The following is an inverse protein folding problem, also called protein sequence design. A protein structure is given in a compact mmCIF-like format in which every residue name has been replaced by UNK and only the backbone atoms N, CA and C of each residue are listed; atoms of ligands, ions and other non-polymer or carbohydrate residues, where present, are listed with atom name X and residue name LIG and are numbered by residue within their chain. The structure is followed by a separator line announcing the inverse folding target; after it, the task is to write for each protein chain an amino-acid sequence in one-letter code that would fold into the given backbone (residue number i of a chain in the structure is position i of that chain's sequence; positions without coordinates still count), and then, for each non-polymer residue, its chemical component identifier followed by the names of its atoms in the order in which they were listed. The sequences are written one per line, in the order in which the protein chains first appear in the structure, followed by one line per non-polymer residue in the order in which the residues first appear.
data_IF_874328784425
#
_entry.id   IF_874328784425
#
_cell.length_a   1.000
_cell.length_b   1.000
_cell.length_c   1.000
_cell.angle_alpha   90.00
_cell.angle_beta   90.00
_cell.angle_gamma   90.00
#
_symmetry.space_group_name_H-M   'P 1'
#
loop_
_entity.id
_entity.type
_entity.pdbx_description
1 polymer ?
#
# COMPACT_ATOMS: atom_id res chain seq x y z
N UNK A 1 -16.30 -1.28 23.35
CA UNK A 1 -15.93 -0.97 22.01
C UNK A 1 -16.54 -1.74 20.59
N UNK A 2 -17.78 -1.62 20.10
CA UNK A 2 -18.63 -2.17 19.51
C UNK A 2 -17.69 -2.98 18.11
N UNK A 3 -17.04 -4.29 18.17
CA UNK A 3 -17.00 -5.01 17.39
C UNK A 3 -17.62 -5.11 16.16
N UNK A 4 -17.28 -4.31 15.00
CA UNK A 4 -17.34 -4.18 13.80
C UNK A 4 -17.83 -5.79 13.03
N UNK A 5 -18.48 -6.21 13.13
CA UNK A 5 -18.42 -7.68 12.62
C UNK A 5 -17.96 -7.76 11.16
N UNK A 6 -16.89 -8.40 10.87
CA UNK A 6 -15.83 -8.35 10.14
C UNK A 6 -16.73 -9.15 8.74
N UNK A 7 -17.41 -10.40 8.99
CA UNK A 7 -18.80 -10.30 8.13
C UNK A 7 -19.77 -9.59 7.33
N UNK A 8 -19.77 -8.35 8.02
CA UNK A 8 -20.94 -7.16 7.27
C UNK A 8 -19.75 -6.04 6.09
N UNK A 9 -18.68 -5.78 6.66
CA UNK A 9 -17.76 -5.06 5.77
C UNK A 9 -16.93 -5.73 4.43
N UNK A 10 -17.54 -7.21 4.28
CA UNK A 10 -17.05 -7.56 3.25
C UNK A 10 -17.96 -7.25 2.03
N UNK A 11 -16.64 -6.55 0.77
CA UNK A 11 -17.43 -6.51 -0.56
C UNK A 11 -17.11 -7.59 -1.77
N UNK A 12 -17.72 -8.29 -2.13
CA UNK A 12 -17.21 -9.37 -3.23
C UNK A 12 -17.03 -9.18 -4.57
N UNK A 13 -16.49 -8.71 -5.47
CA UNK A 13 -16.59 -9.23 -6.89
C UNK A 13 -16.38 -10.30 -7.25
N UNK A 14 -18.26 -10.98 -7.85
CA UNK A 14 -18.18 -12.09 -7.89
C UNK A 14 -18.09 -12.76 -9.90
N UNK A 15 -18.49 -11.66 -10.27
CA UNK A 15 -18.42 -11.72 -11.90
C UNK A 15 -16.94 -12.13 -12.62
N UNK A 16 -17.01 -13.21 -12.82
CA UNK A 16 -15.61 -13.34 -13.43
C UNK A 16 -15.53 -12.45 -15.05
N UNK A 17 -16.73 -12.27 -15.73
CA UNK A 17 -16.30 -11.31 -16.80
C UNK A 17 -15.63 -9.63 -16.26
N UNK A 18 -15.92 -9.23 -14.65
CA UNK A 18 -15.50 -8.37 -14.27
C UNK A 18 -14.07 -8.29 -13.48
N UNK A 19 -13.83 -9.35 -12.78
CA UNK A 19 -12.89 -9.91 -12.48
C UNK A 19 -11.69 -10.10 -13.98
N UNK A 20 -11.74 -10.63 -14.78
CA UNK A 20 -10.80 -10.55 -16.07
C UNK A 20 -10.60 -9.25 -16.59
N UNK A 21 -12.11 -8.42 -16.45
CA UNK A 21 -11.10 -6.90 -16.58
C UNK A 21 -10.00 -6.26 -15.84
N UNK A 22 -10.58 -6.47 -14.67
CA UNK A 22 -9.51 -6.00 -13.78
C UNK A 22 -8.34 -6.48 -13.91
N UNK A 23 -7.92 -8.23 -14.07
CA UNK A 23 -7.17 -8.26 -14.04
C UNK A 23 -5.64 -8.72 -15.27
N UNK A 24 -6.52 -7.91 -16.75
CA UNK A 24 -5.90 -7.22 -17.59
C UNK A 24 -5.27 -6.16 -17.47
N UNK A 25 -5.22 -5.50 -16.69
CA UNK A 25 -4.47 -3.93 -15.65
C UNK A 25 -2.98 -4.47 -15.21
N UNK A 26 -3.38 -5.59 -14.83
CA UNK A 26 -2.06 -6.62 -13.89
C UNK A 26 -0.95 -7.53 -15.02
N UNK A 27 -0.05 -6.75 -14.90
CA UNK A 27 1.21 -7.68 -15.40
C UNK A 27 1.32 -9.00 -14.59
N UNK A 28 0.62 -9.70 -15.03
CA UNK A 28 1.31 -10.85 -13.99
C UNK A 28 1.24 -12.02 -14.97
N UNK A 29 2.31 -12.89 -15.01
CA UNK A 29 2.70 -13.79 -15.93
C UNK A 29 3.07 -15.42 -15.15
N UNK A 30 3.61 -16.35 -15.88
CA UNK A 30 3.65 -17.66 -15.32
C UNK A 30 4.68 -18.25 -14.46
N UNK A 31 5.51 -17.57 -14.22
CA UNK A 31 6.92 -17.11 -13.50
C UNK A 31 6.11 -16.86 -11.71
N UNK A 32 5.31 -15.91 -12.09
CA UNK A 32 4.86 -14.67 -11.02
C UNK A 32 4.61 -15.81 -10.02
N UNK A 33 5.10 -16.05 -8.19
CA UNK A 33 4.41 -16.53 -7.13
C UNK A 33 3.41 -15.00 -6.72
N UNK A 34 2.24 -15.11 -6.48
CA UNK A 34 1.27 -14.55 -5.63
C UNK A 34 1.16 -14.48 -4.28
N UNK A 35 0.82 -13.50 -3.59
CA UNK A 35 0.11 -13.58 -2.09
C UNK A 35 -1.17 -12.74 -2.54
N UNK A 36 -2.19 -13.23 -2.23
CA UNK A 36 -3.78 -13.10 -2.56
C UNK A 36 -3.99 -12.47 -0.98
N UNK A 37 -4.41 -11.30 -0.60
CA UNK A 37 -5.05 -10.68 0.13
C UNK A 37 -6.75 -10.88 0.56
N UNK A 38 -7.36 -12.27 1.19
CA UNK A 38 -8.60 -11.91 1.02
C UNK A 38 -9.09 -12.95 0.28
N UNK A 39 -8.92 -13.94 -0.07
CA UNK A 39 -9.71 -14.80 -1.40
C UNK A 39 -11.09 -14.99 -1.19
N UNK A 40 -11.71 -14.35 -0.56
CA UNK A 40 -13.05 -14.52 0.14
C UNK A 40 -13.81 -15.78 -0.52
N UNK A 41 -14.88 -15.41 -1.56
CA UNK A 41 -15.27 -16.64 -1.88
C UNK A 41 -14.49 -17.58 -2.96
N UNK A 42 -13.54 -17.33 -3.47
CA UNK A 42 -12.36 -18.14 -3.66
C UNK A 42 -12.32 -17.46 -5.76
N UNK A 43 -13.04 -16.35 -6.26
CA UNK A 43 -13.15 -16.49 -7.56
C UNK A 43 -12.40 -15.31 -8.17
N UNK A 44 -11.61 -14.34 -7.87
CA UNK A 44 -10.25 -14.05 -7.83
C UNK A 44 -8.95 -14.57 -7.89
N UNK A 45 -9.23 -16.02 -6.91
CA UNK A 45 -7.46 -17.02 -6.76
C UNK A 45 -8.10 -18.02 -7.94
N UNK A 46 -8.82 -18.37 -8.15
CA UNK A 46 -9.29 -19.09 -9.17
C UNK A 46 -8.68 -18.18 -10.58
N UNK A 47 -8.79 -17.50 -11.10
CA UNK A 47 -8.65 -17.00 -12.15
C UNK A 47 -7.19 -16.54 -11.78
N UNK A 48 -6.65 -16.17 -10.78
CA UNK A 48 -4.71 -15.96 -10.36
C UNK A 48 -3.80 -17.28 -10.62
N UNK A 49 -4.76 -18.06 -10.07
CA UNK A 49 -3.86 -19.53 -10.19
C UNK A 49 -3.85 -20.21 -11.74
N UNK A 50 -4.50 -19.50 -12.63
CA UNK A 50 -4.45 -20.07 -14.31
C UNK A 50 -3.66 -19.14 -14.91
N UNK A 51 -3.15 -17.84 -14.25
CA UNK A 51 -1.96 -16.91 -14.29
C UNK A 51 -1.12 -17.11 -13.99
N UNK A 52 -0.82 -17.16 -13.28
CA UNK A 52 0.62 -17.66 -12.12
C UNK A 52 1.23 -19.27 -12.06
N UNK A 53 2.50 -19.22 -11.90
CA UNK A 53 3.00 -19.69 -11.21
C UNK A 53 2.90 -20.26 -9.82
N UNK A 54 2.15 -20.11 -8.70
CA UNK A 54 1.82 -20.23 -7.48
C UNK A 54 0.95 -19.03 -6.93
N UNK A 55 -0.22 -19.45 -6.15
CA UNK A 55 -0.73 -18.51 -5.39
C UNK A 55 -0.78 -19.05 -3.96
N UNK A 56 -0.68 -18.14 -3.42
CA UNK A 56 -0.99 -18.47 -1.92
C UNK A 56 -2.34 -17.29 -1.13
N UNK A 57 -3.19 -17.91 -1.10
CA UNK A 57 -4.45 -16.86 -0.68
C UNK A 57 -4.25 -16.88 0.99
N UNK A 58 -4.16 -15.73 1.59
CA UNK A 58 -4.10 -15.24 3.09
C UNK A 58 -5.87 -15.05 3.30
N UNK A 59 -6.73 -15.41 4.25
CA UNK A 59 -8.26 -15.31 4.38
C UNK A 59 -8.38 -15.69 5.90
N UNK A 60 -8.98 -14.89 6.35
CA UNK A 60 -9.22 -14.90 8.16
C UNK A 60 -10.19 -15.40 8.51
N UNK A 61 -11.32 -15.62 7.15
CA UNK A 61 -12.24 -16.34 7.87
C UNK A 61 -12.81 -17.67 7.34
N UNK A 62 -12.76 -18.80 8.36
CA UNK A 62 -12.66 -20.20 8.09
C UNK A 62 -14.17 -20.69 6.77
N UNK A 63 -14.48 -20.46 6.90
CA UNK A 63 -15.73 -20.08 6.35
C UNK A 63 -15.59 -20.37 4.94
N UNK A 64 -14.78 -19.14 4.37
CA UNK A 64 -14.35 -18.55 3.70
C UNK A 64 -13.13 -19.68 2.44
N UNK A 65 -12.08 -20.06 3.60
CA UNK A 65 -11.29 -20.71 3.45
C UNK A 65 -11.69 -22.09 2.97
N UNK A 66 -13.02 -22.62 3.35
CA UNK A 66 -13.51 -24.01 2.82
C UNK A 66 -14.03 -23.58 1.47
N UNK A 67 -14.77 -22.46 1.24
CA UNK A 67 -15.75 -21.99 -0.02
C UNK A 67 -14.20 -22.03 -1.31
N UNK A 68 -13.35 -21.00 -0.47
CA UNK A 68 -11.75 -21.30 -1.58
C UNK A 68 -10.85 -22.15 -2.27
N UNK A 69 -11.14 -23.23 -0.77
CA UNK A 69 -10.70 -24.41 -1.27
C UNK A 69 -11.51 -25.19 -2.00
N UNK A 70 -12.89 -25.71 -1.77
CA UNK A 70 -13.60 -26.16 -2.75
C UNK A 70 -13.60 -25.52 -4.17
N UNK A 71 -13.74 -24.58 -4.36
CA UNK A 71 -13.65 -23.64 -5.69
C UNK A 71 -12.69 -24.29 -6.33
N UNK A 72 -10.94 -24.00 -5.41
CA UNK A 72 -10.11 -24.47 -6.40
C UNK A 72 -9.67 -25.59 -6.34
N UNK A 73 -11.10 -26.71 -6.15
CA UNK A 73 -10.65 -28.08 -6.17
C UNK A 73 -9.30 -28.84 -7.19
N UNK A 74 -9.78 -28.51 -7.93
CA UNK A 74 -8.50 -28.82 -9.26
C UNK A 74 -7.83 -28.30 -9.64
N UNK A 75 -7.17 -27.16 -8.86
CA UNK A 75 -5.92 -26.24 -9.33
C UNK A 75 -5.13 -27.26 -8.28
N UNK A 76 -3.75 -27.51 -8.40
CA UNK A 76 -2.50 -27.79 -8.22
C UNK A 76 -1.60 -26.71 -7.46
N UNK A 77 -1.84 -25.83 -8.21
CA UNK A 77 -0.46 -24.21 -7.47
C UNK A 77 -1.16 -23.47 -7.47
N UNK A 78 -2.16 -23.97 -5.56
CA UNK A 78 -2.64 -23.37 -4.97
C UNK A 78 -2.51 -23.53 -3.61
N UNK A 79 -2.29 -22.65 -2.42
CA UNK A 79 -2.71 -22.73 -1.23
C UNK A 79 -3.39 -21.57 -0.40
N UNK A 80 -4.27 -22.75 0.81
CA UNK A 80 -4.77 -21.31 1.20
C UNK A 80 -4.14 -21.38 2.80
N UNK A 81 -4.34 -19.90 3.47
CA UNK A 81 -3.69 -19.85 5.02
C UNK A 81 -4.69 -19.32 5.59
N UNK A 82 -5.65 -20.22 6.75
CA UNK A 82 -6.10 -19.01 7.57
C UNK A 82 -5.74 -18.31 8.15
N UNK A 83 -5.47 -16.99 8.70
CA UNK A 83 -4.58 -16.22 9.16
C UNK A 83 -5.01 -14.82 8.51
N UNK A 84 -5.37 -13.66 9.61
CA UNK A 84 -5.17 -13.01 9.49
C UNK A 84 -3.32 -11.96 9.31
N UNK A 85 -4.08 -11.56 7.97
CA UNK A 85 -2.57 -10.57 7.10
C UNK A 85 -2.31 -9.85 8.19
N UNK A 86 -2.54 -9.27 8.86
CA UNK A 86 -1.84 -8.17 9.64
C UNK A 86 -0.56 -8.66 10.60
N UNK A 87 -1.14 -10.52 10.77
CA UNK A 87 -0.27 -11.02 11.38
C UNK A 87 0.95 -12.13 10.55
N UNK A 88 0.04 -12.27 9.29
CA UNK A 88 1.22 -13.05 8.54
C UNK A 88 2.62 -12.63 8.06
N UNK A 89 3.55 -13.54 8.16
CA UNK A 89 5.07 -13.57 7.94
C UNK A 89 5.25 -13.84 6.62
N UNK A 90 5.25 -12.44 5.92
CA UNK A 90 5.80 -12.56 4.33
C UNK A 90 7.67 -13.29 4.51
N UNK A 91 7.79 -14.12 3.34
CA UNK A 91 9.07 -15.12 3.04
C UNK A 91 10.26 -13.89 2.15
N UNK A 92 11.08 -13.66 2.93
CA UNK A 92 12.11 -12.48 2.34
C UNK A 92 13.25 -13.02 1.41
N UNK A 93 13.29 -14.24 1.42
CA UNK A 93 14.21 -14.41 0.12
C UNK A 93 13.74 -15.12 -1.05
N UNK A 94 12.57 -14.85 -1.44
CA UNK A 94 11.60 -15.21 -3.03
C UNK A 94 10.99 -14.07 -3.52
N UNK A 95 11.16 -14.27 -5.03
CA UNK A 95 10.63 -12.85 -5.26
C UNK A 95 8.99 -13.34 -5.34
N UNK A 96 7.84 -12.55 -5.32
CA UNK A 96 6.32 -12.50 -5.62
C UNK A 96 5.61 -10.96 -5.39
N UNK A 97 4.49 -11.52 -5.72
CA UNK A 97 3.70 -9.75 -5.84
C UNK A 97 2.66 -10.30 -5.27
N UNK A 98 1.98 -9.58 -4.53
CA UNK A 98 0.42 -9.36 -3.97
C UNK A 98 -0.61 -9.08 -5.07
N UNK A 99 -1.40 -9.51 -4.60
CA UNK A 99 -2.89 -8.87 -5.40
C UNK A 99 -3.65 -8.74 -3.51
N UNK A 100 -4.65 -7.83 -4.18
CA UNK A 100 -5.83 -7.94 -2.56
C UNK A 100 -6.94 -7.23 -2.74
N UNK A 101 -8.74 -7.59 -3.07
CA UNK A 101 -9.53 -6.40 -2.94
C UNK A 101 -10.01 -6.40 -1.37
N UNK A 102 -9.14 -5.35 -0.92
CA UNK A 102 -8.64 -5.60 0.45
C UNK A 102 -10.00 -4.55 1.00
N UNK A 103 -10.33 -4.78 2.05
CA UNK A 103 -11.60 -4.37 3.36
C UNK A 103 -11.07 -2.78 3.39
N UNK A 104 -12.33 -1.83 3.48
CA UNK A 104 -11.69 -0.61 3.36
C UNK A 104 -11.52 0.27 5.04
N UNK A 105 -12.54 -0.65 5.67
CA UNK A 105 -11.57 -0.31 7.17
C UNK A 105 -10.35 -0.75 7.85
N UNK A 106 -9.22 -1.08 7.28
CA UNK A 106 -8.35 -1.63 7.60
C UNK A 106 -6.79 -1.78 6.69
N UNK A 107 -7.48 -0.67 4.98
CA UNK A 107 -7.22 -0.35 4.08
C UNK A 107 -5.46 0.15 4.36
N UNK A 108 -5.24 1.22 5.32
CA UNK A 108 -4.15 1.90 6.01
C UNK A 108 -3.12 0.65 6.58
N UNK A 109 -3.85 -0.18 7.46
CA UNK A 109 -2.86 -0.92 8.21
C UNK A 109 -2.10 -2.24 7.30
N UNK A 110 -2.95 -2.58 6.48
CA UNK A 110 -2.84 -3.61 5.63
C UNK A 110 -1.85 -3.11 4.46
N UNK A 111 -1.89 -2.13 3.63
CA UNK A 111 -0.68 -1.22 3.18
C UNK A 111 0.70 -1.05 3.84
N UNK A 112 0.20 -0.79 5.39
CA UNK A 112 1.28 -0.43 5.97
C UNK A 112 2.25 -1.66 6.21
N UNK A 113 1.06 -2.77 6.46
CA UNK A 113 1.69 -4.20 6.10
C UNK A 113 2.74 -4.71 5.32
N UNK A 114 2.01 -4.43 3.90
CA UNK A 114 2.62 -5.03 2.83
C UNK A 114 4.21 -4.32 2.60
N UNK A 115 3.75 -2.66 2.47
CA UNK A 115 4.98 -1.91 2.30
C UNK A 115 6.22 -2.09 2.85
N UNK A 116 6.09 -1.96 4.70
CA UNK A 116 6.92 -1.61 5.46
C UNK A 116 7.65 -3.57 6.05
N UNK A 117 6.66 -4.69 5.58
CA UNK A 117 7.23 -6.11 6.60
C UNK A 117 6.61 -6.27 5.01
N UNK A 118 6.86 -6.52 3.91
CA UNK A 118 7.30 -7.65 2.81
C UNK A 118 8.37 -6.92 2.00
N UNK A 119 8.70 -7.87 1.79
CA UNK A 119 9.60 -7.74 0.26
C UNK A 119 8.51 -7.87 -1.35
N UNK A 120 7.44 -7.54 -1.73
CA UNK A 120 6.56 -8.03 -2.75
C UNK A 120 7.89 -7.13 -3.76
N UNK A 121 7.51 -6.91 -5.27
CA UNK A 121 8.38 -6.29 -6.09
C UNK A 121 7.19 -5.48 -6.74
N UNK A 122 5.97 -5.98 -6.59
CA UNK A 122 4.51 -5.05 -6.86
C UNK A 122 3.25 -5.72 -6.30
N UNK A 123 2.74 -5.07 -6.33
CA UNK A 123 1.17 -5.00 -5.00
C UNK A 123 0.53 -4.16 -6.03
N UNK A 124 -1.07 -5.31 -6.04
CA UNK A 124 -2.06 -4.82 -6.53
C UNK A 124 -3.44 -4.74 -5.79
N UNK A 125 -3.38 -3.63 -5.63
CA UNK A 125 -4.73 -3.23 -4.13
C UNK A 125 -6.13 -3.17 -4.87
N UNK A 126 -7.26 -3.18 -4.80
CA UNK A 126 -8.38 -2.46 -4.72
C UNK A 126 -8.91 -1.98 -3.57
N UNK A 127 -8.59 -0.51 -3.61
CA UNK A 127 -9.53 0.38 -2.26
C UNK A 127 -10.86 1.10 -2.70
N UNK A 128 -10.74 1.86 -1.97
CA UNK A 128 -11.76 2.82 -2.12
C UNK A 128 -10.87 3.74 -2.92
N UNK A 129 -11.67 4.83 -4.03
CA UNK A 129 -11.52 5.50 -4.84
C UNK A 129 -10.63 6.90 -3.61
N UNK A 130 -11.42 7.52 -2.94
CA UNK A 130 -11.08 8.48 -2.03
C UNK A 130 -9.87 8.06 -1.22
N UNK A 131 -9.25 6.74 -0.59
CA UNK A 131 -8.59 6.37 -0.18
C UNK A 131 -7.27 6.44 -1.77
N UNK A 132 -7.25 6.24 -2.46
CA UNK A 132 -6.48 6.06 -3.31
C UNK A 132 -5.63 7.07 -4.03
N UNK A 133 -6.88 8.14 -3.89
CA UNK A 133 -6.09 9.61 -4.08
C UNK A 133 -5.61 10.11 -2.87
N UNK A 134 -5.72 9.97 -1.79
CA UNK A 134 -5.08 10.11 -0.21
C UNK A 134 -4.13 9.27 -0.21
N UNK A 135 -3.38 8.53 -1.03
CA UNK A 135 -2.09 7.50 -0.85
C UNK A 135 -1.22 8.31 -1.60
N UNK A 136 -1.60 9.51 -3.22
CA UNK A 136 -0.95 10.42 -3.84
C UNK A 136 -0.65 11.70 -3.01
N UNK A 137 -1.63 12.06 -1.77
CA UNK A 137 -1.62 13.32 -1.47
C UNK A 137 -0.66 13.35 -0.35
N UNK A 138 0.70 14.20 -0.64
CA UNK A 138 1.78 14.41 -0.13
C UNK A 138 1.37 15.53 1.00
N UNK A 139 0.29 16.11 1.20
CA UNK A 139 0.02 16.22 2.65
C UNK A 139 -0.35 15.65 3.86
N UNK A 140 -0.69 14.34 3.50
CA UNK A 140 -0.65 12.97 4.45
C UNK A 140 0.17 12.42 4.43
N UNK A 141 0.92 12.21 6.14
CA UNK A 141 1.83 11.58 6.72
C UNK A 141 2.00 10.35 5.69
N UNK A 142 0.49 9.36 5.58
CA UNK A 142 0.76 7.71 5.07
C UNK A 142 1.64 8.20 3.48
N UNK A 143 1.08 8.71 2.71
CA UNK A 143 1.57 8.84 1.01
C UNK A 143 2.92 9.02 1.59
N UNK A 144 3.86 10.86 1.69
CA UNK A 144 5.00 10.41 2.22
C UNK A 144 5.99 9.48 2.34
N UNK A 145 5.33 8.66 3.70
CA UNK A 145 6.40 6.90 3.89
C UNK A 145 6.10 6.39 2.76
N UNK A 146 5.10 5.75 2.18
CA UNK A 146 4.63 4.86 1.37
C UNK A 146 5.68 5.20 0.11
N UNK A 147 5.64 6.74 -0.26
CA UNK A 147 6.40 7.36 -1.89
C UNK A 147 8.08 6.89 -1.37
N UNK A 148 8.51 6.87 -0.26
CA UNK A 148 9.99 6.19 0.01
C UNK A 148 10.67 4.83 -0.22
N UNK A 149 9.38 4.15 -0.44
CA UNK A 149 9.40 2.77 -0.30
C UNK A 149 9.18 2.22 -1.82
N UNK A 150 8.01 2.70 -2.45
CA UNK A 150 7.18 2.44 -3.63
C UNK A 150 6.66 3.64 -4.49
N UNK A 151 6.61 3.20 -6.04
CA UNK A 151 6.01 4.04 -6.78
C UNK A 151 4.66 3.87 -6.53
N UNK A 152 3.41 5.01 -6.51
CA UNK A 152 2.31 4.69 -6.05
C UNK A 152 1.43 5.28 -7.82
N UNK A 153 0.81 4.10 -8.23
CA UNK A 153 -0.47 4.60 -9.31
C UNK A 153 -1.75 4.05 -9.28
N UNK A 154 -2.51 5.10 -9.91
CA UNK A 154 -3.60 4.50 -10.08
C UNK A 154 -4.21 3.73 -11.36
N UNK A 155 -4.34 2.67 -11.34
CA UNK A 155 -4.75 1.94 -12.97
C UNK A 155 -5.79 1.97 -13.31
N UNK A 156 -6.75 1.75 -12.68
CA UNK A 156 -7.67 2.16 -12.90
C UNK A 156 -9.04 2.13 -11.93
N UNK A 157 -10.02 2.84 -12.46
CA UNK A 157 -11.59 2.99 -11.26
C UNK A 157 -12.30 1.79 -12.13
N UNK A 158 -12.58 1.35 -10.48
CA UNK A 158 -13.62 -0.20 -10.47
C UNK A 158 -14.67 0.16 -9.89
N UNK A 159 -15.59 0.41 -10.71
CA UNK A 159 -17.03 0.19 -10.46
C UNK A 159 -17.70 -0.04 -9.30
N UNK A 160 -18.65 0.47 -8.57
CA UNK A 160 -19.18 0.07 -7.27
C UNK A 160 -20.11 -1.29 -7.48
N UNK A 161 -20.88 -0.87 -8.60
CA UNK A 161 -21.49 -1.97 -8.97
C UNK A 161 -20.93 -3.46 -9.41
N UNK A 162 -19.89 -3.57 -9.90
CA UNK A 162 -18.93 -4.97 -9.69
C UNK A 162 -19.07 -5.37 -8.19
N UNK A 163 -18.72 -4.73 -7.16
CA UNK A 163 -19.17 -5.52 -5.79
C UNK A 163 -20.52 -6.14 -5.36
N UNK A 164 -20.85 -7.15 -4.18
CA UNK A 164 -21.61 -7.37 -3.76
C UNK A 164 -21.16 -7.93 -2.19
N UNK A 165 -22.32 -7.44 -1.22
CA UNK A 165 -22.81 -5.95 -1.13
C UNK A 165 -21.91 -4.72 -1.85
N UNK A 166 -23.33 -3.59 -2.51
CA UNK A 166 -22.56 -2.80 -3.48
C UNK A 166 -22.08 -1.89 -2.30
N UNK A 167 -20.84 -0.97 -2.64
CA UNK A 167 -20.86 -0.02 -1.69
C UNK A 167 -21.27 1.07 -1.66
N UNK A 168 -20.94 2.10 -1.24
CA UNK A 168 -21.79 3.67 -1.42
C UNK A 168 -20.90 4.45 -2.10
N UNK A 169 -19.45 3.99 -2.53
CA UNK A 169 -18.53 4.54 -3.73
C UNK A 169 -17.77 3.90 -4.45
N UNK A 170 -17.15 4.33 -5.45
CA UNK A 170 -16.48 3.52 -6.57
C UNK A 170 -14.86 3.30 -5.79
N UNK A 171 -14.10 1.96 -6.25
CA UNK A 171 -13.05 1.84 -6.13
C UNK A 171 -11.76 2.11 -6.67
N UNK A 172 -10.91 2.07 -6.63
CA UNK A 172 -9.32 1.70 -7.93
C UNK A 172 -8.18 0.33 -7.75
N UNK A 173 -8.43 0.17 -9.12
CA UNK A 173 -7.36 -0.35 -8.79
C UNK A 173 -5.81 -0.06 -8.53
N UNK A 174 -4.86 -0.25 -8.15
CA UNK A 174 -3.97 0.84 -7.60
C UNK A 174 -2.64 -0.07 -7.78
N UNK A 175 -1.19 0.47 -8.27
CA UNK A 175 -0.02 -0.64 -7.93
C UNK A 175 0.99 -0.08 -7.20
N UNK A 176 1.72 -0.64 -5.99
CA UNK A 176 2.38 -0.38 -5.39
C UNK A 176 3.97 -0.70 -6.07
N UNK A 177 4.53 -0.04 -6.48
CA UNK A 177 5.64 -0.75 -6.92
C UNK A 177 7.29 -0.60 -6.62
N UNK A 178 7.82 -1.74 -6.01
CA UNK A 178 8.90 -1.54 -5.33
C UNK A 178 10.30 -0.41 -5.80
N UNK A 179 10.97 0.05 -4.90
CA UNK A 179 11.86 0.72 -4.98
C UNK A 179 13.05 0.82 -4.18
N UNK A 180 13.93 1.08 -4.67
CA UNK A 180 14.90 1.37 -3.88
C UNK A 180 14.60 2.31 -2.93
N UNK A 181 14.67 1.76 -1.28
CA UNK A 181 14.38 3.06 -0.55
C UNK A 181 14.79 4.46 -0.63
N UNK A 182 14.33 5.44 -0.78
CA UNK A 182 15.12 6.78 -0.94
C UNK A 182 15.62 7.60 0.54
N UNK A 183 15.33 6.45 2.02
CA UNK A 183 15.62 7.11 2.89
C UNK A 183 16.58 6.01 3.75
N UNK A 184 17.69 6.24 4.08
CA UNK A 184 18.54 5.16 4.67
C UNK A 184 17.82 4.93 5.90
N UNK A 185 17.76 3.49 6.02
CA UNK A 185 18.19 3.04 7.30
C UNK A 185 18.03 3.72 8.71
N UNK A 186 19.14 4.41 8.78
CA UNK A 186 19.25 5.25 9.89
C UNK A 186 18.54 6.48 9.60
N UNK A 187 18.74 7.33 8.57
CA UNK A 187 17.29 8.12 8.84
C UNK A 187 15.77 7.90 9.03
N UNK A 188 15.97 6.63 8.99
CA UNK A 188 14.21 6.15 9.44
C UNK A 188 12.96 6.82 10.36
N UNK A 189 13.61 6.60 11.50
CA UNK A 189 13.20 7.34 12.72
C UNK A 189 13.22 9.09 12.97
N UNK A 190 13.97 9.57 11.67
CA UNK A 190 14.07 10.81 11.65
C UNK A 190 13.11 11.66 10.90
N UNK A 191 13.32 10.45 9.70
CA UNK A 191 11.93 10.91 8.50
C UNK A 191 10.80 10.96 8.98
N UNK A 192 10.19 9.44 9.84
CA UNK A 192 9.15 9.74 10.65
C UNK A 192 8.66 10.58 11.25
N UNK A 193 9.47 11.24 12.25
CA UNK A 193 9.28 12.15 13.12
C UNK A 193 9.41 13.28 12.06
N UNK A 194 10.07 14.32 10.79
CA UNK A 194 9.71 15.29 10.10
C UNK A 194 8.83 15.00 9.62
N UNK A 195 7.93 14.10 9.29
CA UNK A 195 7.03 13.95 8.41
C UNK A 195 5.50 14.23 8.96
N UNK A 196 5.79 13.37 10.26
CA UNK A 196 4.57 14.12 11.25
C UNK A 196 4.63 15.53 11.49
N UNK A 197 5.46 15.69 11.95
CA UNK A 197 5.58 17.55 12.03
C UNK A 197 5.05 18.39 11.31
N UNK A 198 5.75 18.01 9.46
CA UNK A 198 5.54 18.74 8.61
C UNK A 198 4.18 18.43 8.05
N UNK A 199 3.61 17.66 7.92
CA UNK A 199 2.29 17.24 7.63
C UNK A 199 0.79 18.62 8.83
N UNK A 200 1.28 18.53 9.92
CA UNK A 200 0.75 19.12 10.96
C UNK A 200 1.00 20.47 10.82
N UNK A 201 1.48 21.17 9.99
CA UNK A 201 1.63 22.63 9.92
C UNK A 201 3.13 22.88 11.04
N UNK A 202 3.84 22.12 11.71
CA UNK A 202 4.32 22.28 12.92
C UNK A 202 5.68 22.91 12.32
N UNK A 203 6.03 23.80 11.45
CA UNK A 203 7.42 23.74 10.73
C UNK A 203 8.41 24.72 11.79
N UNK A 204 8.02 25.54 12.80
CA UNK A 204 9.05 25.98 13.77
C UNK A 204 9.54 24.83 14.73
N UNK A 205 8.82 23.77 14.56
CA UNK A 205 9.30 22.41 15.20
C UNK A 205 10.31 21.75 14.47
N UNK A 206 10.82 22.00 13.52
CA UNK A 206 11.37 21.35 12.38
C UNK A 206 12.42 22.56 12.04
N UNK A 207 12.64 23.80 11.65
CA UNK A 207 13.27 24.50 11.40
C UNK A 207 13.26 25.84 12.39
N UNK A 208 14.58 26.62 12.36
CA UNK A 208 14.37 28.48 12.46
C UNK A 208 13.92 28.81 11.61
N UNK A 209 13.52 29.96 11.49
CA UNK A 209 13.21 31.00 10.49
C UNK A 209 13.96 30.83 9.28
N UNK A 210 14.90 31.27 9.25
CA UNK A 210 16.72 31.72 8.36
C UNK A 210 16.88 30.09 7.32
N UNK A 211 16.55 29.01 8.93
CA UNK A 211 16.94 27.74 7.77
C UNK A 211 15.26 27.30 6.89
N UNK A 212 14.33 27.25 7.56
CA UNK A 212 13.00 26.98 6.81
C UNK A 212 13.02 27.82 5.07
N UNK A 213 13.66 29.13 5.74
CA UNK A 213 13.59 29.73 3.95
C UNK A 213 14.88 29.78 2.77
N UNK A 214 15.76 28.68 3.75
CA UNK A 214 16.98 28.60 3.00
C UNK A 214 16.72 26.68 2.25
N UNK A 215 16.01 26.44 3.42
CA UNK A 215 15.48 24.82 2.28
C UNK A 215 14.80 24.95 1.79
N UNK A 216 13.32 26.07 1.57
CA UNK A 216 12.36 26.25 0.50
C UNK A 216 13.15 26.58 -0.71
N UNK A 217 14.09 27.78 -0.60
CA UNK A 217 14.42 27.76 -1.34
C UNK A 217 15.78 27.14 -2.44
N UNK A 218 16.34 26.42 -1.71
CA UNK A 218 16.86 25.23 -2.18
C UNK A 218 16.47 24.17 -2.95
N UNK A 219 15.24 23.96 -2.08
CA UNK A 219 14.22 22.69 -2.87
C UNK A 219 13.38 23.33 -3.89
N UNK A 220 13.47 24.76 -4.37
CA UNK A 220 12.89 25.40 -5.62
C UNK A 220 11.59 25.99 -5.67
N UNK A 221 11.10 25.55 -3.86
CA UNK A 221 9.55 25.67 -3.66
C UNK A 221 9.14 27.04 -3.75
N UNK A 222 8.34 27.08 -4.85
CA UNK A 222 7.50 28.38 -5.37
C UNK A 222 6.29 29.01 -4.35
N UNK A 223 5.34 27.39 -4.38
CA UNK A 223 4.40 27.64 -3.83
C UNK A 223 4.00 26.26 -2.69
N UNK A 224 4.05 26.59 -1.17
CA UNK A 224 3.80 25.52 -0.51
C UNK A 224 2.96 24.47 -0.19
N UNK A 225 2.14 25.31 -1.10
CA UNK A 225 0.58 23.95 -0.83
C UNK A 225 0.80 23.70 -1.83
N UNK A 226 1.56 23.49 -2.66
CA UNK A 226 1.77 22.80 -3.46
C UNK A 226 2.94 22.20 -4.57
N UNK A 227 3.98 21.25 -3.33
CA UNK A 227 5.28 21.21 -3.53
C UNK A 227 5.05 19.87 -4.50
N UNK A 228 6.52 18.88 -4.78
CA UNK A 228 6.56 18.08 -5.57
C UNK A 228 7.14 17.16 -3.96
N UNK A 229 7.19 15.10 -4.45
CA UNK A 229 7.61 14.99 -3.52
C UNK A 229 9.18 14.89 -3.70
N UNK A 230 9.90 15.18 -4.37
CA UNK A 230 11.30 15.57 -4.74
C UNK A 230 11.44 16.68 -3.98
N UNK A 231 10.51 17.76 -4.15
CA UNK A 231 11.01 19.13 -3.41
C UNK A 231 10.77 18.98 -1.64
N UNK A 232 9.87 17.87 -1.51
CA UNK A 232 9.58 17.56 -0.03
C UNK A 232 11.48 16.99 0.57
N UNK A 233 11.50 15.82 -0.16
CA UNK A 233 12.76 15.03 0.01
C UNK A 233 14.18 16.02 0.08
N UNK A 234 13.99 17.00 -0.82
CA UNK A 234 15.05 17.90 -0.87
C UNK A 234 14.95 18.60 0.75
N UNK A 235 13.98 19.05 0.94
CA UNK A 235 13.92 19.46 2.06
C UNK A 235 14.12 19.02 3.54
N UNK A 236 13.40 17.58 3.35
CA UNK A 236 13.91 16.43 4.05
C UNK A 236 15.29 16.98 4.60
N UNK A 237 16.39 16.23 3.29
CA UNK A 237 17.60 16.51 3.09
C UNK A 237 18.58 17.98 3.90
N UNK A 238 17.67 18.82 3.69
CA UNK A 238 18.15 20.53 4.37
C UNK A 238 18.01 19.97 5.68
N UNK A 239 16.95 19.35 6.37
CA UNK A 239 16.68 19.44 7.70
C UNK A 239 17.76 18.35 8.21
N UNK A 240 18.06 17.07 7.63
CA UNK A 240 19.38 16.54 8.22
C UNK A 240 20.35 17.04 8.31
N UNK A 241 21.13 17.92 7.44
CA UNK A 241 21.99 18.59 7.35
C UNK A 241 22.33 19.84 8.67
N UNK A 242 21.06 20.73 8.64
CA UNK A 242 21.52 21.51 9.96
C UNK A 242 21.02 21.01 11.24
N UNK A 243 20.53 19.97 11.41
CA UNK A 243 20.96 18.73 12.73
C UNK A 243 22.01 18.28 12.90
N UNK A 244 22.06 17.82 11.52
CA UNK A 244 23.82 17.12 11.92
C UNK A 244 25.40 18.03 12.52
N UNK A 245 24.77 19.47 11.69
CA UNK A 245 26.17 20.54 12.17
C UNK A 245 25.59 21.37 13.76
N UNK A 246 24.29 20.83 14.40
CA UNK A 246 24.73 21.55 15.26
C UNK A 246 25.30 20.08 16.14
N UNK A 247 24.86 19.24 16.27
CA UNK A 247 25.93 17.91 17.01
C UNK A 247 27.39 18.15 17.58
N UNK A 248 28.26 18.81 16.32
CA UNK A 248 29.46 18.91 15.59
C UNK A 248 29.89 19.87 16.10
N UNK A 249 28.90 21.41 17.03
CA UNK A 249 29.07 22.45 17.52
C UNK A 249 29.28 22.13 19.10
N UNK A 250 28.88 21.27 19.63
CA UNK A 250 28.97 20.98 20.83
C UNK A 250 29.92 20.53 21.34
N UNK A 251 31.05 19.80 20.65
CA UNK A 251 32.69 19.58 21.38
C UNK A 251 33.55 20.37 20.63
#
# INVERSE_FOLDING_TARGET
MNRINIKYSQNFITSKRNINKILKNINLNEEDNVFEIGSGKGHTTLELAKICNHVTAIEIDPDLCLATQQKLVHQRNFQIVNQDILKFKFPKNIRYKIYGNIPYNISTDIIRKIVFESTAVESYLIVEYGFAKRLLDIKRALALLLMTEVDISILRMVPREYFHPQPKVNSSLILLKRLTSKISYKDRKMYENFVKKWVNKEYRKLFTKNQFNKALKHAKVVDLNNISFEQFLSIFNSYKLFNNQNNIKDY
#
